data_IF_858607388316
#
_entry.id   IF_858607388316
#
_cell.length_a   1.000
_cell.length_b   1.000
_cell.length_c   1.000
_cell.angle_alpha   90.00
_cell.angle_beta   90.00
_cell.angle_gamma   90.00
#
_symmetry.space_group_name_H-M   'P 1'
#
loop_
_entity.id
_entity.type
_entity.pdbx_description
1 polymer ?
#
# COMPACT_ATOMS: atom_id res chain seq x y z
N UNK A 1 22.90 7.75 -6.87
CA UNK A 1 21.59 8.08 -5.95
C UNK A 1 20.52 7.09 -6.26
N UNK A 2 20.12 6.35 -5.28
CA UNK A 2 18.58 5.18 -5.38
C UNK A 2 17.66 5.58 -4.62
N UNK A 3 16.21 5.00 -4.72
CA UNK A 3 15.58 5.20 -4.05
C UNK A 3 14.74 3.61 -3.21
N UNK A 4 14.70 3.39 -1.88
CA UNK A 4 14.35 2.36 -1.55
C UNK A 4 13.00 2.23 -1.02
N UNK A 5 12.36 1.47 -1.19
CA UNK A 5 10.81 1.08 -0.95
C UNK A 5 10.77 -0.17 0.04
N UNK A 6 10.89 0.51 0.98
CA UNK A 6 11.09 -0.88 2.51
C UNK A 6 9.89 -1.29 2.63
N UNK A 7 8.40 -1.01 1.79
CA UNK A 7 7.44 -1.49 2.88
C UNK A 7 6.86 -2.99 1.92
N UNK A 8 7.39 -3.24 0.87
CA UNK A 8 6.91 -4.84 1.20
C UNK A 8 7.09 -5.67 1.80
N UNK A 9 6.85 -6.82 1.82
CA UNK A 9 7.36 -8.29 3.06
C UNK A 9 8.26 -9.23 2.18
N UNK A 10 8.80 -10.15 2.57
CA UNK A 10 9.23 -11.22 2.13
C UNK A 10 7.92 -12.39 1.17
N UNK A 11 7.01 -12.26 1.54
CA UNK A 11 6.08 -12.74 1.27
C UNK A 11 4.94 -12.33 0.31
N UNK A 12 5.51 -10.84 -0.51
CA UNK A 12 4.94 -10.21 -1.33
C UNK A 12 5.47 -10.87 -3.10
N UNK A 13 4.95 -10.49 -3.52
CA UNK A 13 4.76 -11.69 -4.97
C UNK A 13 6.17 -10.09 -5.80
N UNK A 14 6.46 -10.56 -6.38
CA UNK A 14 8.22 -9.42 -6.88
C UNK A 14 7.70 -8.72 -8.19
N UNK A 15 6.73 -9.74 -8.87
CA UNK A 15 6.29 -9.07 -9.80
C UNK A 15 5.28 -7.56 -10.05
N UNK A 16 4.20 -7.94 -8.90
CA UNK A 16 3.29 -6.44 -8.26
C UNK A 16 3.92 -5.76 -7.13
N UNK A 17 5.09 -5.97 -7.04
CA UNK A 17 5.78 -5.06 -6.39
C UNK A 17 5.99 -3.89 -7.10
N UNK A 18 6.77 -4.40 -8.20
CA UNK A 18 7.79 -3.81 -9.26
C UNK A 18 6.59 -3.20 -9.99
N UNK A 19 5.69 -4.17 -10.55
CA UNK A 19 4.88 -2.85 -11.33
C UNK A 19 3.85 -1.84 -10.50
N UNK A 20 3.42 -1.98 -9.01
CA UNK A 20 2.98 -1.14 -8.38
C UNK A 20 3.71 -0.09 -7.99
N UNK A 21 5.37 -0.15 -7.49
CA UNK A 21 6.46 0.86 -7.72
C UNK A 21 6.56 2.02 -8.81
N UNK A 22 6.91 1.45 -9.53
CA UNK A 22 7.09 1.79 -11.14
C UNK A 22 6.13 2.64 -11.64
N UNK A 23 4.54 1.91 -11.76
CA UNK A 23 3.59 2.64 -12.19
C UNK A 23 3.01 3.87 -11.00
N UNK A 24 3.10 3.48 -9.54
CA UNK A 24 3.29 4.43 -8.78
C UNK A 24 4.32 5.73 -8.95
N UNK A 25 5.46 5.54 -9.49
CA UNK A 25 6.51 6.91 -9.00
C UNK A 25 6.36 7.19 -10.96
N UNK A 26 5.77 6.40 -11.72
CA UNK A 26 5.27 7.36 -13.00
C UNK A 26 4.02 8.38 -12.77
N UNK A 27 2.89 7.87 -12.28
CA UNK A 27 1.71 8.55 -12.17
C UNK A 27 2.56 9.87 -11.06
N UNK A 28 3.28 9.67 -10.62
CA UNK A 28 3.61 10.96 -9.70
C UNK A 28 4.60 12.04 -10.38
N UNK A 29 5.19 12.02 -11.13
CA UNK A 29 5.72 12.02 -12.26
C UNK A 29 5.21 13.07 -12.90
N UNK A 30 4.32 12.52 -13.51
CA UNK A 30 3.68 12.72 -14.81
C UNK A 30 2.25 13.60 -14.44
N UNK A 31 1.98 13.44 -12.76
CA UNK A 31 0.56 14.43 -12.05
C UNK A 31 1.46 15.23 -11.24
N UNK A 32 2.75 15.58 -11.35
CA UNK A 32 3.45 16.54 -10.66
C UNK A 32 2.89 16.66 -9.17
N UNK A 33 3.11 15.07 -8.47
CA UNK A 33 2.38 15.36 -7.16
C UNK A 33 3.13 15.93 -6.25
N UNK A 34 3.01 16.83 -5.25
CA UNK A 34 3.65 16.96 -4.24
C UNK A 34 3.65 15.97 -3.09
N UNK A 35 5.20 15.75 -2.48
CA UNK A 35 5.78 14.91 -1.46
C UNK A 35 5.43 15.80 -0.43
N UNK A 36 4.44 15.68 0.42
CA UNK A 36 3.38 15.90 1.93
C UNK A 36 4.60 15.28 2.73
N UNK A 37 5.99 14.82 3.08
CA UNK A 37 6.46 14.00 3.91
C UNK A 37 7.90 14.29 3.37
N UNK A 38 8.54 14.94 4.06
CA UNK A 38 9.45 15.20 4.09
C UNK A 38 10.62 13.89 3.95
N UNK A 39 11.98 13.33 3.31
CA UNK A 39 13.18 12.51 3.96
C UNK A 39 13.07 12.72 5.25
N UNK A 40 12.83 11.81 6.42
CA UNK A 40 13.24 11.29 7.46
C UNK A 40 15.02 11.69 7.57
N UNK A 41 15.33 12.44 8.13
CA UNK A 41 16.41 12.63 8.90
C UNK A 41 16.84 11.13 9.41
N UNK A 42 18.02 10.78 9.28
CA UNK A 42 18.60 9.67 10.19
C UNK A 42 18.70 10.11 11.67
N UNK A 43 17.67 9.24 12.76
CA UNK A 43 17.55 9.49 14.11
C UNK A 43 16.39 9.81 14.51
N UNK A 44 15.53 11.00 14.45
CA UNK A 44 14.79 11.47 14.78
C UNK A 44 13.08 11.23 14.51
N UNK A 45 12.86 9.46 15.04
CA UNK A 45 11.55 8.88 14.42
C UNK A 45 10.27 10.10 16.74
N UNK A 46 11.52 10.28 16.89
CA UNK A 46 10.57 10.93 18.09
C UNK A 46 10.13 12.41 17.67
N UNK A 47 11.09 13.56 16.74
CA UNK A 47 10.56 14.83 16.47
C UNK A 47 9.69 14.70 16.01
N UNK A 48 9.49 13.67 15.22
CA UNK A 48 8.20 13.33 13.85
C UNK A 48 6.76 13.83 14.75
N UNK A 49 6.01 14.82 14.75
CA UNK A 49 4.59 14.96 14.94
C UNK A 49 3.88 13.79 14.55
N UNK A 50 3.39 13.06 14.95
CA UNK A 50 2.74 11.61 14.60
C UNK A 50 1.14 12.26 13.94
N UNK A 51 0.86 13.38 14.09
CA UNK A 51 -0.58 13.88 13.60
C UNK A 51 -0.42 14.44 12.17
N UNK A 52 0.99 14.29 11.60
CA UNK A 52 1.45 14.70 10.43
C UNK A 52 1.81 13.80 9.74
N UNK A 53 1.94 12.64 9.93
CA UNK A 53 1.77 11.24 9.00
C UNK A 53 0.70 10.60 9.35
N UNK A 54 0.31 10.24 7.46
CA UNK A 54 -0.38 9.21 7.36
C UNK A 54 -0.14 7.79 7.65
N UNK A 55 -0.84 7.16 8.40
CA UNK A 55 0.00 5.59 8.99
C UNK A 55 -0.73 4.72 7.75
N UNK A 56 0.09 3.68 7.34
CA UNK A 56 -0.37 2.33 6.55
C UNK A 56 -1.39 1.74 7.23
N UNK A 57 -2.08 1.30 6.52
CA UNK A 57 -3.19 -0.10 7.01
C UNK A 57 -2.60 -0.85 7.78
N UNK A 58 -3.03 -1.33 9.20
CA UNK A 58 -2.96 -1.60 10.44
C UNK A 58 -3.37 -3.63 9.96
N UNK A 59 -3.81 -4.10 9.03
CA UNK A 59 -4.45 -4.98 8.93
C UNK A 59 -4.79 -5.03 7.92
N UNK A 60 -4.59 -6.43 7.07
CA UNK A 60 -5.05 -6.78 6.01
C UNK A 60 -6.54 -6.80 5.01
N UNK A 61 -7.28 -6.13 6.15
CA UNK A 61 -9.03 -5.94 5.78
C UNK A 61 -8.73 -4.52 5.76
N UNK A 62 -7.83 -3.67 6.35
CA UNK A 62 -7.82 -2.19 6.20
C UNK A 62 -7.21 -1.95 4.38
N UNK A 63 -6.12 -2.69 4.51
CA UNK A 63 -5.22 -2.79 3.17
C UNK A 63 -6.24 -2.77 2.19
N UNK A 64 -6.78 -3.87 2.27
CA UNK A 64 -7.94 -4.69 0.88
C UNK A 64 -8.99 -3.41 0.85
N UNK A 65 -9.78 -2.80 1.65
CA UNK A 65 -10.85 -1.90 1.78
C UNK A 65 -10.21 -0.63 1.19
N UNK A 66 -9.28 -0.47 1.41
CA UNK A 66 -8.21 0.65 0.53
C UNK A 66 -7.58 0.36 -1.06
N UNK A 67 -7.76 -0.78 -1.07
CA UNK A 67 -7.07 -1.29 -2.22
C UNK A 67 -8.54 -1.34 -3.39
N UNK A 68 -9.73 -1.87 -2.42
CA UNK A 68 -10.83 -2.27 -3.47
C UNK A 68 -11.77 -1.28 -3.62
N UNK A 69 -11.58 -0.15 -2.77
CA UNK A 69 -12.21 1.72 -3.03
C UNK A 69 -12.44 1.57 -4.29
N UNK A 70 -13.76 2.26 -4.62
CA UNK A 70 -14.40 2.74 -5.86
C UNK A 70 -12.91 4.15 -5.65
N UNK A 71 -12.74 4.58 -7.07
CA UNK A 71 -11.82 5.39 -7.33
C UNK A 71 -10.56 5.16 -6.63
N UNK A 72 -10.34 3.83 -6.02
CA UNK A 72 -8.70 4.13 -5.71
C UNK A 72 -7.66 3.79 -6.71
N UNK A 73 -6.40 4.71 -5.89
CA UNK A 73 -5.24 4.40 -7.14
C UNK A 73 -4.98 2.95 -7.51
N UNK A 74 -5.30 2.13 -6.55
CA UNK A 74 -5.05 0.56 -7.31
C UNK A 74 -5.65 0.35 -8.66
N UNK A 75 -6.92 0.96 -8.15
CA UNK A 75 -7.93 0.78 -9.95
C UNK A 75 -7.80 1.24 -11.26
N UNK A 76 -6.82 2.66 -10.81
CA UNK A 76 -6.00 3.59 -11.78
C UNK A 76 -4.92 2.72 -12.67
N UNK A 77 -4.03 2.13 -11.55
CA UNK A 77 -2.74 1.44 -11.92
C UNK A 77 -2.99 -0.12 -12.37
N UNK A 78 -3.92 -0.72 -12.00
CA UNK A 78 -3.94 -2.20 -11.91
C UNK A 78 -5.52 -2.58 -13.39
N UNK A 79 -6.42 -1.63 -13.24
CA UNK A 79 -7.61 -2.05 -13.19
C UNK A 79 -8.77 -2.82 -12.76
N UNK A 80 -10.02 -2.35 -13.12
CA UNK A 80 -10.92 -2.55 -12.22
C UNK A 80 -10.88 -4.13 -12.16
N UNK A 81 -10.81 -4.97 -13.33
CA UNK A 81 -11.13 -6.40 -12.95
C UNK A 81 -10.18 -7.30 -12.21
N UNK A 82 -8.37 -6.49 -12.23
CA UNK A 82 -7.48 -7.11 -11.56
C UNK A 82 -8.12 -7.09 -10.04
N UNK A 83 -7.85 -5.72 -10.23
CA UNK A 83 -8.42 -5.26 -8.42
C UNK A 83 -9.69 -6.11 -7.45
N UNK A 84 -10.69 -6.31 -8.42
CA UNK A 84 -12.00 -7.02 -8.03
C UNK A 84 -11.34 -8.64 -7.79
N UNK A 85 -10.66 -9.30 -9.20
CA UNK A 85 -9.94 -10.61 -8.87
C UNK A 85 -8.91 -10.54 -7.11
N UNK A 86 -8.06 -10.16 -7.50
CA UNK A 86 -7.08 -9.95 -6.24
C UNK A 86 -7.24 -9.87 -5.19
N UNK A 87 -8.21 -8.43 -4.74
CA UNK A 87 -9.15 -7.84 -3.65
C UNK A 87 -9.83 -9.30 -3.11
N UNK A 88 -10.70 -9.98 -4.11
CA UNK A 88 -11.98 -10.83 -3.87
C UNK A 88 -10.91 -12.16 -3.06
N UNK A 89 -9.89 -12.22 -3.45
CA UNK A 89 -8.93 -13.75 -2.71
C UNK A 89 -8.50 -13.28 -0.99
N UNK A 90 -8.17 -12.03 -0.94
CA UNK A 90 -7.57 -11.39 0.06
C UNK A 90 -9.04 -11.31 1.15
N UNK A 91 -9.79 -10.54 0.70
CA UNK A 91 -11.38 -11.00 1.02
C UNK A 91 -11.52 -12.38 1.76
N UNK A 92 -11.75 -13.71 0.85
CA UNK A 92 -11.81 -14.92 1.19
C UNK A 92 -10.96 -15.27 2.39
N UNK A 93 -9.33 -14.72 2.59
CA UNK A 93 -7.97 -14.82 3.37
C UNK A 93 -8.76 -14.16 5.10
N UNK A 94 -9.45 -12.51 4.58
CA UNK A 94 -10.13 -12.26 5.77
C UNK A 94 -10.44 -12.89 6.47
N UNK A 95 -11.50 -13.32 5.87
CA UNK A 95 -13.08 -14.22 5.85
C UNK A 95 -12.28 -15.62 6.82
N UNK A 96 -11.50 -16.47 6.36
CA UNK A 96 -11.22 -17.63 6.73
C UNK A 96 -10.62 -17.08 8.75
N UNK A 97 -9.85 -16.21 8.38
CA UNK A 97 -8.94 -15.73 9.55
C UNK A 97 -9.81 -15.49 10.94
N UNK A 98 -11.07 -14.77 10.82
CA UNK A 98 -11.78 -13.70 11.53
C UNK A 98 -12.79 -15.07 11.93
N UNK A 99 -12.80 -16.32 11.60
CA UNK A 99 -13.68 -17.61 11.67
C UNK A 99 -12.67 -18.28 12.59
N UNK A 100 -11.50 -18.11 13.34
CA UNK A 100 -10.36 -18.93 13.78
C UNK A 100 -10.48 -18.80 15.08
N UNK A 101 -10.70 -19.55 15.96
CA UNK A 101 -10.26 -19.54 17.43
C UNK A 101 -8.77 -19.26 17.68
N UNK A 102 -8.34 -18.52 18.60
CA UNK A 102 -6.46 -18.53 18.95
C UNK A 102 -7.01 -19.07 20.08
N UNK A 103 -6.02 -19.55 20.65
CA UNK A 103 -5.42 -19.83 21.77
C UNK A 103 -5.17 -19.26 23.30
#
# INVERSE_FOLDING_TARGET
>A
TRFEVRVPGADSNPYLVLATIISLGLRGIERKLEISSPPLAKGNMADIDSHKLVRLARSLKEANERFMRQGSVAREIFGDEFVQHFGGTREHEIQLWEQTVTD
#
